data_IF_813911519074
#
_entry.id   IF_813911519074
#
_cell.length_a   1.000
_cell.length_b   1.000
_cell.length_c   1.000
_cell.angle_alpha   90.00
_cell.angle_beta   90.00
_cell.angle_gamma   90.00
#
_symmetry.space_group_name_H-M   'P 1'
#
loop_
_entity.id
_entity.type
_entity.pdbx_description
1 polymer ?
#
# COMPACT_ATOMS: atom_id res chain seq x y z
N UNK A 1 53.55 -9.40 1.19
CA UNK A 1 52.15 -10.28 0.82
C UNK A 1 50.75 -9.18 1.15
N UNK A 2 49.87 -9.41 0.48
CA UNK A 2 49.65 -8.99 -1.19
C UNK A 2 48.01 -8.54 -1.43
N UNK A 3 48.16 -7.79 -2.39
CA UNK A 3 46.96 -7.19 -2.43
C UNK A 3 45.80 -8.06 -3.06
N UNK A 4 44.61 -7.55 -2.91
CA UNK A 4 43.66 -7.58 -3.97
C UNK A 4 42.04 -6.88 -3.59
N UNK A 5 41.47 -5.62 -3.70
CA UNK A 5 39.98 -5.57 -4.41
C UNK A 5 40.42 -6.03 -6.01
N UNK A 6 39.09 -5.95 -7.26
CA UNK A 6 38.01 -6.25 -6.52
C UNK A 6 37.47 -7.01 -7.07
N UNK A 7 35.99 -7.00 -6.71
CA UNK A 7 34.96 -6.95 -8.48
C UNK A 7 33.35 -6.63 -8.20
N UNK A 8 33.61 -5.78 -9.36
CA UNK A 8 31.27 -5.26 -9.26
C UNK A 8 31.43 -6.55 -9.73
N UNK A 9 29.87 -7.02 -9.78
CA UNK A 9 28.93 -8.26 -10.67
C UNK A 9 27.90 -7.61 -11.43
N UNK A 10 27.30 -7.37 -12.09
CA UNK A 10 26.49 -6.84 -12.73
C UNK A 10 25.10 -8.13 -13.14
N UNK A 11 24.07 -7.33 -12.96
CA UNK A 11 22.84 -8.14 -13.41
C UNK A 11 22.69 -9.58 -14.43
N UNK A 12 21.94 -10.00 -14.51
CA UNK A 12 21.07 -9.87 -15.34
C UNK A 12 19.71 -10.17 -15.21
N UNK A 13 19.06 -9.33 -16.22
CA UNK A 13 17.21 -9.53 -16.05
C UNK A 13 17.20 -10.93 -16.84
N UNK A 14 16.25 -11.44 -15.78
CA UNK A 14 15.33 -12.97 -16.94
C UNK A 14 13.85 -12.86 -16.97
N UNK A 15 14.27 -11.95 -18.27
CA UNK A 15 13.28 -11.96 -19.33
C UNK A 15 12.68 -13.47 -19.99
N UNK A 16 11.39 -13.49 -19.66
CA UNK A 16 10.56 -14.94 -20.01
C UNK A 16 10.57 -14.22 -21.28
N UNK A 17 11.21 -15.41 -22.38
CA UNK A 17 10.98 -15.30 -24.02
C UNK A 17 9.92 -16.66 -24.03
N UNK A 18 9.30 -17.00 -24.14
CA UNK A 18 8.30 -17.77 -25.00
C UNK A 18 8.82 -18.20 -26.14
N UNK A 19 9.97 -19.19 -26.74
CA UNK A 19 10.45 -19.53 -27.81
C UNK A 19 8.76 -20.13 -28.39
N UNK A 20 8.07 -19.62 -29.35
CA UNK A 20 7.24 -20.39 -30.18
C UNK A 20 8.51 -20.51 -31.50
N UNK A 21 8.92 -21.51 -31.60
CA UNK A 21 9.28 -22.15 -32.83
C UNK A 21 7.97 -22.56 -34.00
N UNK A 22 7.99 -21.91 -34.79
CA UNK A 22 6.86 -22.17 -36.25
C UNK A 22 7.87 -21.62 -37.57
N UNK A 23 8.03 -22.60 -38.42
CA UNK A 23 8.58 -22.87 -39.67
C UNK A 23 7.85 -21.94 -40.32
N UNK A 24 8.81 -21.56 -41.67
CA UNK A 24 8.77 -20.75 -42.56
C UNK A 24 7.42 -21.40 -43.63
N UNK A 25 6.34 -20.81 -43.90
CA UNK A 25 5.84 -20.18 -44.91
C UNK A 25 5.30 -19.15 -45.67
N UNK A 26 6.58 -18.71 -46.63
CA UNK A 26 5.70 -17.23 -47.09
C UNK A 26 4.47 -17.63 -47.91
N UNK A 27 4.01 -16.28 -47.69
CA UNK A 27 2.52 -16.36 -48.10
C UNK A 27 2.47 -15.11 -48.98
N UNK A 28 2.64 -14.92 -49.76
CA UNK A 28 2.64 -13.39 -50.81
C UNK A 28 1.29 -12.77 -50.71
N UNK A 29 0.67 -11.96 -50.03
CA UNK A 29 -0.03 -11.19 -49.78
C UNK A 29 -0.24 -10.20 -51.19
N UNK A 30 -0.65 -10.79 -52.30
CA UNK A 30 -1.14 -9.89 -53.60
C UNK A 30 -2.39 -10.49 -53.85
N UNK A 31 -3.23 -9.99 -54.12
CA UNK A 31 -4.62 -10.48 -54.94
C UNK A 31 -5.61 -11.00 -53.60
N UNK A 32 -6.87 -10.16 -52.47
CA UNK A 32 -7.82 -9.90 -52.40
C UNK A 32 -7.93 -9.03 -52.02
N UNK A 33 -8.37 -7.75 -52.91
CA UNK A 33 -8.79 -6.63 -52.01
C UNK A 33 -10.40 -6.12 -53.34
N UNK A 34 -11.27 -7.10 -53.14
CA UNK A 34 -12.41 -6.82 -53.63
C UNK A 34 -13.56 -8.06 -53.25
N UNK A 35 -14.36 -7.18 -52.34
CA UNK A 35 -15.74 -7.67 -52.15
C UNK A 35 -16.33 -6.35 -50.81
N UNK A 36 -17.04 -5.77 -51.63
CA UNK A 36 -17.71 -4.82 -51.09
C UNK A 36 -18.34 -5.06 -49.99
N UNK A 37 -18.29 -3.76 -48.72
CA UNK A 37 -19.08 -4.10 -47.53
C UNK A 37 -19.76 -2.84 -47.28
N UNK A 38 -21.05 -3.44 -48.05
CA UNK A 38 -22.27 -2.82 -48.16
C UNK A 38 -22.91 -2.01 -46.64
N UNK A 39 -22.55 -1.52 -46.49
CA UNK A 39 -23.22 -0.10 -45.02
C UNK A 39 -24.51 -0.23 -45.09
N UNK A 40 -25.11 -0.63 -44.53
CA UNK A 40 -26.71 -0.42 -43.92
C UNK A 40 -26.48 -0.16 -41.78
N UNK A 41 -27.45 0.68 -41.56
CA UNK A 41 -27.37 1.16 -40.55
C UNK A 41 -28.21 0.74 -39.55
N UNK A 42 -27.87 -0.53 -38.98
CA UNK A 42 -29.06 -1.08 -37.45
C UNK A 42 -27.81 -1.42 -36.02
N UNK A 43 -28.20 -0.33 -35.09
CA UNK A 43 -28.08 -0.68 -33.90
C UNK A 43 -26.57 -1.14 -33.51
N UNK A 44 -26.11 -0.02 -33.14
CA UNK A 44 -24.99 0.06 -31.88
C UNK A 44 -24.38 -1.69 -31.23
N UNK A 45 -23.51 -1.55 -31.29
CA UNK A 45 -22.57 -2.04 -30.00
C UNK A 45 -20.90 -2.01 -30.36
N UNK A 46 -20.81 -1.02 -29.66
CA UNK A 46 -18.97 -0.67 -29.30
C UNK A 46 -18.72 -1.21 -28.12
N UNK A 47 -18.01 -2.34 -28.42
CA UNK A 47 -17.10 -3.00 -27.32
C UNK A 47 -15.75 -2.25 -27.28
N UNK A 48 -16.00 -1.38 -26.35
CA UNK A 48 -15.36 -0.72 -25.34
C UNK A 48 -14.82 -1.62 -24.31
N UNK A 49 -13.34 -1.90 -23.98
CA UNK A 49 -13.53 -2.07 -23.03
C UNK A 49 -11.60 -1.87 -22.40
N UNK A 50 -11.70 -0.64 -22.26
CA UNK A 50 -10.55 0.28 -21.08
C UNK A 50 -10.31 -1.07 -20.03
N UNK A 51 -8.97 -1.19 -19.86
CA UNK A 51 -8.37 -2.11 -18.44
C UNK A 51 -7.19 -0.90 -18.31
N UNK A 52 -7.21 0.19 -18.08
CA UNK A 52 -6.08 0.57 -17.72
C UNK A 52 -5.79 0.05 -15.86
N UNK A 53 -4.96 -0.61 -15.74
CA UNK A 53 -4.65 -0.85 -14.10
C UNK A 53 -3.17 -0.21 -13.77
N UNK A 54 -3.35 0.93 -13.58
CA UNK A 54 -2.28 1.89 -13.20
C UNK A 54 -1.94 1.74 -11.64
N UNK A 55 -1.85 0.57 -11.02
CA UNK A 55 -1.15 0.84 -9.72
C UNK A 55 0.04 0.90 -9.65
N UNK A 56 0.20 2.37 -9.68
CA UNK A 56 1.00 2.80 -9.80
C UNK A 56 1.62 3.41 -7.70
N UNK A 57 2.51 2.61 -6.96
CA UNK A 57 2.78 2.66 -5.60
C UNK A 57 2.59 3.29 -4.54
N UNK A 58 1.88 3.32 -3.44
CA UNK A 58 1.75 4.20 -2.27
C UNK A 58 1.82 2.75 -0.93
N UNK A 59 3.59 2.27 -1.13
CA UNK A 59 4.07 1.74 -0.28
C UNK A 59 4.60 2.07 0.94
N UNK A 60 4.95 3.33 0.81
CA UNK A 60 5.89 3.93 1.63
C UNK A 60 4.79 4.00 3.01
N UNK A 61 3.93 4.05 3.29
CA UNK A 61 3.05 4.38 4.39
C UNK A 61 2.74 2.86 5.19
N UNK A 62 3.08 1.91 4.84
CA UNK A 62 2.86 0.64 4.92
C UNK A 62 4.09 -0.18 5.44
N UNK A 63 5.15 0.25 4.29
CA UNK A 63 7.06 -0.05 5.06
C UNK A 63 6.91 0.79 6.35
N UNK A 64 6.57 1.92 6.27
CA UNK A 64 7.16 2.66 7.48
C UNK A 64 6.35 1.98 8.82
N UNK A 65 4.93 2.25 8.59
CA UNK A 65 4.40 1.40 9.97
C UNK A 65 4.65 0.26 10.30
N UNK A 66 5.21 -0.64 9.17
CA UNK A 66 5.30 -1.95 9.55
C UNK A 66 6.76 -2.14 10.21
N UNK A 67 7.62 -0.72 10.46
CA UNK A 67 8.90 -0.65 10.80
C UNK A 67 8.51 -0.43 12.26
N UNK A 68 7.80 0.61 11.99
CA UNK A 68 7.57 1.48 13.57
C UNK A 68 6.91 0.32 14.78
N UNK A 69 6.06 -0.24 13.78
CA UNK A 69 5.51 -1.51 14.69
C UNK A 69 5.84 -3.11 15.37
N UNK A 70 7.36 -2.92 14.44
CA UNK A 70 7.73 -4.04 15.02
C UNK A 70 7.88 -5.45 16.10
N UNK A 71 7.65 -3.79 17.61
CA UNK A 71 7.36 -4.64 18.78
C UNK A 71 6.51 -5.53 18.81
N UNK A 72 5.05 -5.14 18.18
CA UNK A 72 3.85 -5.37 18.22
C UNK A 72 3.61 -6.78 17.41
N UNK A 73 4.91 -7.15 16.66
CA UNK A 73 4.65 -8.07 15.57
C UNK A 73 3.09 -8.20 14.50
N UNK A 74 2.71 -7.25 14.11
CA UNK A 74 1.61 -7.32 13.54
C UNK A 74 1.28 -8.07 12.03
N UNK A 75 0.32 -9.20 12.29
CA UNK A 75 -0.41 -10.10 11.31
C UNK A 75 -0.49 -9.47 9.79
N UNK A 76 -0.72 -8.06 10.25
CA UNK A 76 -0.76 -7.75 8.56
C UNK A 76 -0.89 -6.05 8.62
N UNK A 77 -0.02 -5.61 7.54
CA UNK A 77 -0.17 -3.97 7.67
C UNK A 77 -0.62 -3.93 6.03
N UNK A 78 -2.27 -2.72 6.30
CA UNK A 78 -2.45 -2.94 4.81
C UNK A 78 -2.98 -1.36 4.46
N UNK A 79 -2.98 -0.73 3.21
CA UNK A 79 -4.23 0.29 2.98
C UNK A 79 -4.27 0.10 2.06
N UNK A 80 -5.73 0.51 2.26
CA UNK A 80 -7.05 0.61 0.58
C UNK A 80 -7.42 1.91 0.70
N UNK A 81 -7.12 2.86 -0.25
CA UNK A 81 -7.66 4.12 -0.82
C UNK A 81 -6.72 4.98 0.69
N UNK A 82 -7.45 6.00 1.54
CA UNK A 82 -6.81 6.63 2.55
C UNK A 82 -6.98 6.00 3.63
N UNK A 83 -7.45 4.53 4.07
CA UNK A 83 -7.50 3.69 5.19
C UNK A 83 -6.35 2.75 5.36
N UNK A 84 -5.89 3.24 6.57
CA UNK A 84 -4.84 2.20 6.86
C UNK A 84 -5.26 1.07 7.85
N UNK A 85 -4.48 -0.30 7.72
CA UNK A 85 -5.58 -0.74 8.40
C UNK A 85 -3.79 -2.07 9.22
N UNK A 86 -3.88 -1.86 10.63
CA UNK A 86 -2.87 -2.86 11.14
C UNK A 86 -4.15 -3.71 11.93
N UNK A 87 -3.30 -5.07 11.54
CA UNK A 87 -4.39 -6.38 12.27
C UNK A 87 -2.83 -6.95 13.18
N UNK A 88 -2.87 -7.20 14.67
CA UNK A 88 -2.15 -7.68 15.70
C UNK A 88 -2.88 -8.39 16.16
N UNK A 89 -1.66 -9.74 16.85
CA UNK A 89 -1.62 -10.75 16.89
C UNK A 89 -2.48 -11.13 18.93
N UNK A 90 -3.20 -10.22 18.33
CA UNK A 90 -4.44 -10.56 19.37
C UNK A 90 -5.94 -10.60 19.58
N UNK A 91 -6.26 -11.10 20.61
CA UNK A 91 -8.31 -11.58 20.43
C UNK A 91 -8.87 -10.50 20.82
N UNK A 92 -8.44 -9.40 21.61
CA UNK A 92 -8.64 -8.23 21.43
C UNK A 92 -7.86 -7.01 22.03
N UNK A 93 -8.06 -6.09 21.30
CA UNK A 93 -7.67 -4.63 21.56
C UNK A 93 -8.23 -4.10 22.52
N UNK A 94 -7.19 -4.47 23.46
CA UNK A 94 -7.57 -2.96 24.91
C UNK A 94 -7.23 -2.07 24.34
N UNK A 95 -8.02 -1.05 25.60
CA UNK A 95 -7.68 0.04 25.63
C UNK A 95 -6.05 0.83 25.62
N UNK A 96 -5.41 0.17 26.40
CA UNK A 96 -3.70 -0.05 26.98
C UNK A 96 -2.52 -0.58 25.78
N UNK A 97 -3.48 -1.31 25.34
CA UNK A 97 -2.90 -1.93 23.97
C UNK A 97 -2.91 -0.63 22.62
N UNK A 98 -4.58 -0.66 22.92
CA UNK A 98 -4.27 0.72 21.47
C UNK A 98 -3.84 1.70 21.58
N UNK A 99 -3.24 2.44 23.06
CA UNK A 99 -2.61 3.56 23.38
C UNK A 99 -1.23 3.07 23.35
N UNK A 100 -0.76 2.14 23.44
CA UNK A 100 0.83 1.97 23.03
C UNK A 100 0.85 2.03 21.83
N UNK A 101 0.22 1.04 21.16
CA UNK A 101 0.69 0.96 19.61
C UNK A 101 0.41 2.60 18.81
N UNK A 102 -0.55 3.10 19.33
CA UNK A 102 -0.63 4.67 18.78
C UNK A 102 0.62 5.51 19.22
N UNK A 103 1.01 5.59 20.38
CA UNK A 103 1.86 6.61 21.05
C UNK A 103 3.34 6.06 20.88
N UNK A 104 3.49 5.14 21.01
CA UNK A 104 5.13 4.41 21.09
C UNK A 104 5.76 3.86 19.73
N UNK A 105 3.58 3.46 19.01
CA UNK A 105 4.24 2.85 17.65
C UNK A 105 4.11 3.74 16.42
N UNK A 106 3.01 4.09 16.11
CA UNK A 106 2.52 4.94 14.92
C UNK A 106 2.91 6.28 15.22
N UNK A 107 2.83 6.92 16.23
CA UNK A 107 2.91 8.76 16.59
C UNK A 107 4.67 8.80 16.46
N UNK A 108 5.09 7.92 17.59
CA UNK A 108 6.49 8.30 18.10
C UNK A 108 7.60 8.06 16.81
N UNK A 109 7.56 7.77 15.72
CA UNK A 109 9.05 8.00 14.59
C UNK A 109 8.36 9.10 13.65
N UNK A 110 7.63 10.00 14.23
CA UNK A 110 6.22 11.02 13.78
C UNK A 110 7.52 12.43 14.36
N UNK A 111 7.56 12.27 16.00
CA UNK A 111 7.86 12.81 16.74
C UNK A 111 9.30 13.05 16.84
N UNK A 112 10.22 11.97 16.57
CA UNK A 112 11.87 11.64 16.42
C UNK A 112 12.22 12.02 14.70
N UNK A 113 10.98 12.49 14.10
CA UNK A 113 11.04 12.52 12.64
C UNK A 113 12.26 11.85 12.20
N UNK A 114 11.78 10.26 12.61
CA UNK A 114 12.16 8.73 11.71
C UNK A 114 11.66 8.31 10.73
N UNK A 115 10.06 9.25 10.30
CA UNK A 115 9.62 8.65 8.92
C UNK A 115 10.41 9.91 7.64
N UNK A 116 9.85 9.09 6.97
CA UNK A 116 9.58 10.25 5.30
C UNK A 116 8.84 11.41 5.84
N UNK A 117 8.91 13.01 4.80
CA UNK A 117 8.31 14.04 5.00
C UNK A 117 6.47 13.61 4.54
N UNK A 118 6.56 12.51 3.92
CA UNK A 118 5.35 12.52 3.47
C UNK A 118 4.36 11.25 4.01
N UNK A 119 4.87 10.94 5.39
CA UNK A 119 4.23 9.71 5.89
C UNK A 119 2.75 10.09 6.35
N UNK A 120 1.70 9.29 6.46
CA UNK A 120 0.21 9.37 6.84
C UNK A 120 -0.82 10.94 5.96
N UNK A 121 -0.03 11.39 5.20
CA UNK A 121 -0.76 12.36 4.41
C UNK A 121 -1.72 12.60 4.12
N UNK A 122 -1.70 11.25 3.35
CA UNK A 122 -3.38 10.89 2.65
C UNK A 122 -3.95 9.91 3.27
N UNK A 123 -3.68 9.47 4.73
CA UNK A 123 -4.52 8.81 5.52
C UNK A 123 -5.36 9.63 5.94
N UNK A 124 -6.38 9.05 5.74
CA UNK A 124 -8.05 9.74 6.97
C UNK A 124 -8.54 8.57 8.10
N UNK A 125 -7.89 7.48 7.98
CA UNK A 125 -8.13 6.15 8.95
C UNK A 125 -7.36 5.53 9.10
N UNK A 126 -6.89 5.50 10.63
CA UNK A 126 -5.68 4.02 10.94
C UNK A 126 -6.46 3.25 11.63
N UNK A 127 -6.83 2.22 11.25
CA UNK A 127 -7.23 1.11 11.98
C UNK A 127 -6.70 0.43 12.57
N UNK A 128 -6.33 -0.15 14.46
CA UNK A 128 -5.76 -0.63 14.71
C UNK A 128 -6.64 -2.19 15.16
N UNK A 129 -7.18 -3.06 14.57
CA UNK A 129 -7.42 -4.64 14.89
C UNK A 129 -6.77 -5.88 15.32
N UNK A 130 -7.78 -6.63 15.78
CA UNK A 130 -7.47 -7.88 16.65
C UNK A 130 -6.90 -9.17 15.40
N UNK A 131 -6.60 -10.21 15.37
CA UNK A 131 -6.20 -11.16 14.43
C UNK A 131 -7.49 -11.45 14.00
N UNK A 132 -8.57 -11.20 14.50
CA UNK A 132 -10.00 -11.77 13.37
C UNK A 132 -10.64 -10.63 12.69
N UNK A 133 -10.31 -9.22 12.67
CA UNK A 133 -10.59 -8.20 11.78
C UNK A 133 -11.93 -7.82 12.26
N UNK A 134 -12.36 -8.15 13.16
CA UNK A 134 -13.54 -8.12 14.10
C UNK A 134 -13.83 -6.96 14.89
N UNK A 135 -13.00 -6.32 15.55
CA UNK A 135 -12.77 -5.70 17.15
C UNK A 135 -11.19 -4.53 16.91
N UNK A 136 -11.21 -3.30 17.13
CA UNK A 136 -10.22 -2.89 17.56
C UNK A 136 -10.61 -1.10 17.67
N UNK A 137 -9.74 -0.53 17.30
CA UNK A 137 -10.16 1.07 16.95
C UNK A 137 -9.73 1.84 16.17
N UNK A 138 -10.26 2.81 15.39
CA UNK A 138 -9.78 3.41 14.20
C UNK A 138 -9.43 5.12 14.96
N UNK A 139 -8.35 5.19 14.56
CA UNK A 139 -7.57 6.48 14.62
C UNK A 139 -8.36 7.66 13.54
N UNK A 140 -8.85 9.24 14.02
CA UNK A 140 -9.40 9.82 12.44
C UNK A 140 -8.22 10.70 12.08
N UNK A 141 -7.60 11.09 11.21
CA UNK A 141 -6.93 11.98 10.83
C UNK A 141 -5.18 11.98 11.23
N UNK A 142 -4.81 10.52 11.17
CA UNK A 142 -3.88 9.88 12.24
C UNK A 142 -2.46 10.93 12.11
N UNK A 143 -1.93 11.57 10.97
CA UNK A 143 -0.88 12.24 10.74
C UNK A 143 -1.53 13.65 11.93
N UNK A 144 -2.27 14.73 12.01
CA UNK A 144 -3.23 15.62 12.70
C UNK A 144 -3.01 15.31 13.83
N UNK A 145 -3.69 13.87 14.16
CA UNK A 145 -3.85 13.50 15.90
C UNK A 145 -2.25 13.33 16.36
N UNK A 146 -1.42 12.40 15.99
CA UNK A 146 -0.09 12.60 16.11
C UNK A 146 0.40 13.92 16.38
N UNK A 147 0.37 14.76 15.38
CA UNK A 147 0.91 16.17 15.77
C UNK A 147 0.76 17.06 16.53
N UNK A 148 -0.32 16.60 17.41
CA UNK A 148 -1.34 17.51 17.71
C UNK A 148 -1.05 16.83 19.25
N UNK A 149 -1.00 15.79 19.58
CA UNK A 149 -0.62 14.89 20.77
C UNK A 149 1.00 15.05 21.54
N UNK A 150 1.62 15.36 20.01
CA UNK A 150 2.99 15.56 20.75
C UNK A 150 3.43 16.96 20.45
N UNK A 151 2.48 17.87 20.84
CA UNK A 151 2.59 18.88 21.58
C UNK A 151 2.41 19.02 22.83
N UNK A 152 1.73 18.07 23.26
CA UNK A 152 1.32 17.87 24.88
C UNK A 152 1.72 17.06 25.41
N UNK A 153 1.55 17.59 26.86
CA UNK A 153 1.60 16.30 28.22
C UNK A 153 1.10 14.60 27.79
N UNK A 154 1.63 14.03 28.44
CA UNK A 154 0.87 12.69 27.96
C UNK A 154 -0.80 12.54 28.21
N UNK A 155 -0.74 13.21 29.41
CA UNK A 155 -2.09 12.80 29.76
C UNK A 155 -3.44 13.70 28.92
N UNK A 156 -2.55 14.62 29.00
CA UNK A 156 -3.44 15.85 27.53
C UNK A 156 -3.50 14.93 26.33
N UNK A 157 -2.31 14.30 25.47
CA UNK A 157 -2.37 13.52 24.64
C UNK A 157 -2.94 12.60 24.28
N UNK A 158 -3.08 11.89 25.68
CA UNK A 158 -4.46 10.80 25.67
C UNK A 158 -5.80 11.51 26.20
N UNK A 159 -5.89 12.20 25.73
CA UNK A 159 -7.52 12.81 25.44
C UNK A 159 -7.27 13.27 24.28
N UNK A 160 -6.09 13.78 23.67
CA UNK A 160 -6.64 14.35 22.18
C UNK A 160 -6.63 12.84 21.35
N UNK A 161 -5.74 11.89 22.00
CA UNK A 161 -6.02 10.99 21.11
C UNK A 161 -7.24 10.16 21.45
N UNK A 162 -7.62 9.94 22.46
CA UNK A 162 -9.15 9.24 22.52
C UNK A 162 -10.47 10.29 22.19
N UNK A 163 -10.55 11.43 21.72
CA UNK A 163 -10.89 12.22 20.97
C UNK A 163 -11.41 12.15 19.69
N UNK A 164 -10.51 11.66 19.28
CA UNK A 164 -10.19 11.31 17.54
C UNK A 164 -10.27 9.68 17.24
N UNK A 165 -10.80 9.23 18.68
CA UNK A 165 -10.90 7.44 18.11
C UNK A 165 -12.18 7.50 18.51
N UNK A 166 -12.52 6.03 17.19
CA UNK A 166 -13.99 5.40 17.62
C UNK A 166 -13.62 4.32 17.86
N UNK A 167 -14.66 3.43 17.85
CA UNK A 167 -14.67 1.55 17.70
C UNK A 167 -14.74 1.21 16.45
N UNK A 168 -14.12 0.07 15.89
CA UNK A 168 -14.26 -0.55 14.65
C UNK A 168 -15.69 -1.03 14.58
#
# INVERSE_FOLDING_TARGET
MSTRRPHIEKSPAMCGALLFVLSGARISLNNMFNKEINLKPFKTVVLLALTLTSFTALANDTSTLKKSLKPWQPVEVSKSGDTLTVVLNENQITSDVYETVISSGACMDIWTKDVPKKYLQTVKELRILNKHKAQGYVLEKPLNTCNEMGKEQPERAKVIMLANTHLF
#
